data_IF_538340897539
#
_entry.id   IF_538340897539
#
_cell.length_a   1.000
_cell.length_b   1.000
_cell.length_c   1.000
_cell.angle_alpha   90.00
_cell.angle_beta   90.00
_cell.angle_gamma   90.00
#
_symmetry.space_group_name_H-M   'P 1'
#
loop_
_entity.id
_entity.type
_entity.pdbx_description
1 polymer ?
#
# COMPACT_ATOMS: atom_id res chain seq x y z
N UNK A 1 31.14 38.85 -70.67
CA UNK A 1 30.65 39.99 -70.21
C UNK A 1 28.90 40.49 -69.51
N UNK A 2 28.74 40.63 -68.03
CA UNK A 2 27.64 40.95 -67.66
C UNK A 2 26.68 40.29 -67.83
N UNK A 3 25.89 39.90 -66.79
CA UNK A 3 25.31 40.37 -64.97
C UNK A 3 24.22 39.78 -64.62
N UNK A 4 24.72 39.55 -63.11
CA UNK A 4 23.65 39.71 -62.28
C UNK A 4 22.61 38.28 -61.81
N UNK A 5 22.02 37.44 -60.83
CA UNK A 5 21.04 37.27 -60.03
C UNK A 5 21.01 38.57 -59.46
N UNK A 6 19.60 38.69 -58.98
CA UNK A 6 18.72 37.69 -58.55
C UNK A 6 16.71 38.39 -58.57
N UNK A 7 15.70 37.74 -58.07
CA UNK A 7 14.86 38.29 -57.11
C UNK A 7 13.28 37.65 -56.52
N UNK A 8 13.51 37.84 -56.09
CA UNK A 8 12.19 36.87 -55.26
C UNK A 8 11.06 36.99 -55.32
N UNK A 9 9.74 36.39 -55.45
CA UNK A 9 8.65 36.20 -55.35
C UNK A 9 7.90 35.81 -54.24
N UNK A 10 7.61 36.51 -53.03
CA UNK A 10 6.86 35.60 -52.12
C UNK A 10 5.41 35.32 -52.73
N UNK A 11 4.59 34.43 -52.89
CA UNK A 11 3.31 34.49 -52.56
C UNK A 11 2.95 33.83 -51.38
N UNK A 12 1.97 34.97 -50.11
CA UNK A 12 1.66 34.23 -49.67
C UNK A 12 0.15 33.93 -49.97
N UNK A 13 -0.61 32.57 -49.26
CA UNK A 13 -1.66 32.15 -49.04
C UNK A 13 -2.19 32.14 -48.08
N UNK A 14 -2.66 32.71 -47.20
CA UNK A 14 -3.30 32.14 -45.92
C UNK A 14 -4.31 30.95 -46.01
N UNK A 15 -4.40 29.82 -45.18
CA UNK A 15 -5.62 28.94 -44.91
C UNK A 15 -4.80 27.95 -44.08
N UNK A 16 -5.54 27.79 -42.80
CA UNK A 16 -6.48 27.82 -42.16
C UNK A 16 -7.20 27.56 -41.20
N UNK A 17 -7.23 28.17 -39.98
CA UNK A 17 -7.71 27.04 -38.70
C UNK A 17 -7.97 25.59 -38.49
N UNK A 18 -7.31 25.21 -37.63
CA UNK A 18 -8.23 24.06 -36.82
C UNK A 18 -6.86 23.97 -35.18
N UNK A 19 -6.93 24.35 -34.16
CA UNK A 19 -6.76 23.82 -33.55
C UNK A 19 -7.64 22.76 -32.49
N UNK A 20 -7.43 21.78 -32.48
CA UNK A 20 -7.50 20.88 -32.06
C UNK A 20 -7.21 20.71 -30.94
N UNK A 21 -8.03 21.49 -29.80
CA UNK A 21 -7.74 21.19 -28.51
C UNK A 21 -8.63 19.96 -27.84
N UNK A 22 -7.30 18.70 -27.41
CA UNK A 22 -7.21 17.71 -26.77
C UNK A 22 -7.14 18.41 -25.83
N UNK A 23 -8.64 17.53 -24.53
CA UNK A 23 -8.95 17.28 -23.18
C UNK A 23 -7.92 16.36 -22.71
N UNK A 24 -6.54 16.52 -22.69
CA UNK A 24 -5.51 15.40 -22.12
C UNK A 24 -6.54 15.64 -20.61
N UNK A 25 -6.77 14.03 -20.19
CA UNK A 25 -7.47 13.50 -19.71
C UNK A 25 -6.63 13.63 -18.36
N UNK A 26 -6.66 14.70 -17.29
CA UNK A 26 -5.89 14.50 -16.40
C UNK A 26 -5.83 13.17 -16.24
N UNK A 27 -5.23 12.28 -15.53
CA UNK A 27 -5.21 10.57 -15.09
C UNK A 27 -5.19 11.43 -13.52
N UNK A 28 -6.25 11.56 -12.79
CA UNK A 28 -7.06 11.39 -11.29
C UNK A 28 -5.60 10.57 -11.01
N UNK A 29 -4.48 10.71 -10.77
CA UNK A 29 -3.30 9.72 -9.47
C UNK A 29 -4.22 9.81 -8.36
N UNK A 30 -4.21 8.68 -7.98
CA UNK A 30 -5.06 8.09 -6.22
C UNK A 30 -4.41 9.36 -5.87
N UNK A 31 -5.25 10.43 -4.58
CA UNK A 31 -3.96 11.04 -3.79
C UNK A 31 -3.90 10.34 -3.17
N UNK A 32 -2.74 9.12 -2.64
CA UNK A 32 -2.22 8.88 -1.61
C UNK A 32 -2.04 9.71 -0.57
N UNK A 33 -2.81 9.75 1.03
CA UNK A 33 -2.10 10.61 1.83
C UNK A 33 -0.36 10.12 2.11
N UNK A 34 0.38 11.41 1.98
CA UNK A 34 1.96 11.42 1.95
C UNK A 34 2.49 10.00 2.97
N UNK A 35 3.28 9.23 2.37
CA UNK A 35 3.39 8.45 3.11
C UNK A 35 4.91 8.82 3.11
N UNK A 36 6.06 8.89 5.04
CA UNK A 36 7.09 9.06 4.65
C UNK A 36 8.17 8.25 3.99
N UNK A 37 7.47 7.36 3.35
CA UNK A 37 8.16 6.22 3.24
C UNK A 37 8.01 5.02 3.21
N UNK A 38 8.82 3.90 1.87
CA UNK A 38 8.63 2.46 1.77
C UNK A 38 8.71 1.65 3.50
N UNK A 39 7.89 1.07 3.95
CA UNK A 39 8.24 0.25 4.85
C UNK A 39 9.00 -0.40 5.37
N UNK A 40 10.06 -0.87 6.06
CA UNK A 40 11.78 -1.09 5.96
C UNK A 40 12.19 -1.48 7.35
N UNK A 41 11.18 -1.88 8.53
CA UNK A 41 11.21 -2.40 9.50
C UNK A 41 9.89 -2.65 10.07
N UNK A 42 10.43 -2.90 11.11
CA UNK A 42 8.93 -3.55 11.87
C UNK A 42 9.11 -3.06 13.64
N UNK A 43 8.48 -2.19 14.42
CA UNK A 43 8.54 -2.15 15.61
C UNK A 43 7.09 -2.92 16.59
N UNK A 44 7.69 -3.43 18.09
CA UNK A 44 6.69 -3.48 18.66
C UNK A 44 5.81 -1.97 19.53
N UNK A 45 4.57 -2.23 19.14
CA UNK A 45 3.69 -1.19 19.66
C UNK A 45 2.74 -1.54 20.50
N UNK A 46 2.28 -0.89 21.55
CA UNK A 46 1.54 -0.78 22.69
C UNK A 46 0.21 -0.58 21.70
N UNK A 47 -0.37 -2.07 22.12
CA UNK A 47 -2.22 -1.50 21.02
C UNK A 47 -3.44 -1.10 22.35
N UNK A 48 -2.69 -0.96 22.98
CA UNK A 48 -3.48 0.77 23.96
C UNK A 48 -4.81 0.12 24.92
N UNK A 49 -5.15 -1.75 25.31
CA UNK A 49 -5.77 -2.02 25.79
C UNK A 49 -5.53 -2.12 27.61
N UNK A 50 -6.21 -1.14 28.06
CA UNK A 50 -6.26 -1.07 29.63
C UNK A 50 -5.90 -2.32 30.58
N UNK A 51 -6.59 -3.12 30.01
CA UNK A 51 -6.54 -4.59 31.25
C UNK A 51 -5.32 -4.97 30.77
N UNK A 52 -4.59 -4.74 29.57
CA UNK A 52 -2.71 -5.63 29.35
C UNK A 52 -1.90 -4.24 28.77
N UNK A 53 -1.45 -3.77 29.82
CA UNK A 53 -0.73 -2.61 29.40
C UNK A 53 1.08 -3.06 28.59
N UNK A 54 1.10 -4.31 28.35
CA UNK A 54 2.48 -5.34 27.96
C UNK A 54 1.81 -5.50 26.71
N UNK A 55 0.81 -5.87 25.99
CA UNK A 55 0.39 -6.12 24.62
C UNK A 55 0.59 -5.04 23.51
N UNK A 56 1.54 -5.76 22.71
CA UNK A 56 2.07 -5.30 21.20
C UNK A 56 1.48 -6.00 20.05
N UNK A 57 1.56 -5.28 18.94
CA UNK A 57 1.63 -5.26 17.96
C UNK A 57 2.56 -4.90 16.81
N UNK A 58 3.49 -6.22 16.25
CA UNK A 58 4.26 -6.14 15.28
C UNK A 58 4.05 -5.65 13.96
N UNK A 59 4.16 -3.52 14.11
CA UNK A 59 3.99 -3.17 12.84
C UNK A 59 4.87 -2.80 12.22
N UNK A 60 4.72 -2.31 10.52
CA UNK A 60 5.76 -2.30 9.69
C UNK A 60 5.48 -0.82 10.02
N UNK A 61 7.01 -0.23 9.55
CA UNK A 61 7.56 1.20 9.89
C UNK A 61 8.04 1.55 8.93
N UNK A 62 8.61 2.53 8.31
CA UNK A 62 9.74 3.67 7.84
C UNK A 62 10.70 4.90 9.03
N UNK A 63 11.84 3.89 9.63
CA UNK A 63 12.18 4.88 10.53
C UNK A 63 11.59 5.27 11.43
N UNK A 64 11.07 4.12 11.88
CA UNK A 64 10.15 4.96 13.16
C UNK A 64 8.52 5.27 13.13
N UNK A 65 8.18 5.75 11.50
CA UNK A 65 7.28 6.48 11.31
C UNK A 65 5.89 4.98 11.15
N UNK A 66 4.84 5.13 11.33
CA UNK A 66 4.34 4.14 10.86
C UNK A 66 3.47 4.58 9.80
N UNK A 67 3.62 5.84 9.24
CA UNK A 67 2.86 6.74 8.19
C UNK A 67 4.10 5.93 6.78
N UNK A 68 3.73 4.55 6.44
CA UNK A 68 4.80 3.83 5.19
C UNK A 68 4.07 3.17 4.35
N UNK A 69 4.44 3.16 3.41
CA UNK A 69 3.74 2.33 2.24
C UNK A 69 4.35 0.52 1.93
N UNK A 70 3.64 -0.31 1.48
CA UNK A 70 4.03 -1.37 0.95
C UNK A 70 3.51 -1.98 -0.08
N UNK A 71 4.00 -1.98 -1.27
CA UNK A 71 3.55 -1.98 -2.96
C UNK A 71 4.19 -3.12 -3.53
N UNK A 72 3.46 -3.95 -4.75
CA UNK A 72 5.07 -4.60 -5.45
C UNK A 72 5.76 -4.60 -5.65
N UNK A 73 6.83 -5.31 -5.49
CA UNK A 73 8.16 -5.81 -5.47
C UNK A 73 8.38 -5.27 -4.48
N UNK A 74 8.18 -4.90 -3.43
CA UNK A 74 8.62 -4.99 -1.97
C UNK A 74 9.07 -6.50 -1.10
N UNK A 75 10.21 -6.81 -0.53
CA UNK A 75 10.70 -7.69 0.18
C UNK A 75 11.82 -8.22 -0.30
N UNK A 76 12.64 -7.08 -1.48
CA UNK A 76 14.32 -7.58 -1.69
C UNK A 76 15.12 -7.26 -0.78
N UNK A 77 14.98 -6.09 0.61
CA UNK A 77 15.69 -5.79 1.32
C UNK A 77 15.03 -7.03 2.55
N UNK A 78 16.27 -6.96 3.64
CA UNK A 78 15.79 -7.64 4.81
C UNK A 78 14.48 -6.73 5.67
N UNK A 79 14.84 -5.39 5.64
CA UNK A 79 13.74 -4.01 6.36
C UNK A 79 12.64 -4.56 5.85
N UNK A 80 12.71 -4.74 4.37
CA UNK A 80 11.09 -4.57 3.45
C UNK A 80 10.31 -6.14 3.65
N UNK A 81 11.49 -7.10 3.64
CA UNK A 81 11.00 -8.23 3.94
C UNK A 81 10.32 -8.44 5.21
N UNK A 82 11.06 -7.81 6.53
CA UNK A 82 10.43 -7.74 7.35
C UNK A 82 9.03 -7.20 7.67
N UNK A 83 8.92 -6.20 7.08
CA UNK A 83 7.86 -5.41 6.89
C UNK A 83 6.33 -6.02 6.25
N UNK A 84 6.75 -7.13 4.92
CA UNK A 84 6.05 -7.54 4.82
C UNK A 84 5.89 -8.55 4.88
N UNK A 85 6.91 -9.49 6.07
CA UNK A 85 6.53 -10.59 6.47
C UNK A 85 5.15 -10.32 8.02
N UNK A 86 5.53 -9.31 8.31
CA UNK A 86 4.67 -8.84 9.85
C UNK A 86 3.03 -8.68 9.29
N UNK A 87 3.26 -8.06 8.34
CA UNK A 87 1.96 -7.87 7.32
C UNK A 87 0.99 -8.95 7.23
N UNK A 88 1.91 -10.13 6.07
CA UNK A 88 1.40 -11.23 5.98
C UNK A 88 1.29 -12.21 7.25
N UNK A 89 1.85 -11.80 8.02
CA UNK A 89 1.45 -12.93 9.13
C UNK A 89 0.14 -12.39 10.07
N UNK A 90 0.02 -11.12 10.02
CA UNK A 90 -0.83 -10.20 10.70
C UNK A 90 -2.27 -10.43 10.41
N UNK A 91 -2.65 -10.32 8.97
CA UNK A 91 -4.00 -10.99 7.60
C UNK A 91 -4.08 -12.54 8.13
N UNK A 92 -2.85 -13.03 8.24
CA UNK A 92 -3.01 -14.80 8.46
C UNK A 92 -3.41 -15.10 9.77
N UNK A 93 -3.31 -14.20 11.10
CA UNK A 93 -3.46 -14.18 11.98
C UNK A 93 -5.06 -13.63 12.57
N UNK A 94 -5.16 -12.55 12.66
CA UNK A 94 -6.38 -11.74 13.05
C UNK A 94 -7.77 -11.85 11.83
N UNK A 95 -7.56 -11.86 10.71
CA UNK A 95 -8.04 -12.01 9.29
C UNK A 95 -8.23 -13.66 8.31
N UNK A 96 -7.78 -15.13 9.20
CA UNK A 96 -7.65 -16.21 9.46
C UNK A 96 -8.58 -17.06 7.95
N UNK A 97 -9.76 -16.24 7.79
CA UNK A 97 -11.23 -16.99 7.63
C UNK A 97 -11.39 -15.96 6.03
N UNK A 98 -10.31 -14.91 5.47
CA UNK A 98 -10.55 -13.99 4.61
C UNK A 98 -10.30 -14.33 3.16
N UNK A 99 -10.76 -14.37 2.38
CA UNK A 99 -9.96 -14.49 0.98
C UNK A 99 -8.92 -14.04 0.93
N UNK A 100 -8.53 -12.64 1.52
CA UNK A 100 -6.97 -12.19 1.19
C UNK A 100 -6.30 -12.77 2.14
N UNK A 101 -6.66 -13.73 3.18
CA UNK A 101 -5.66 -15.01 4.03
C UNK A 101 -5.48 -15.77 2.62
N UNK A 102 -6.75 -16.36 2.50
CA UNK A 102 -6.34 -17.58 1.22
C UNK A 102 -5.68 -17.09 0.42
N UNK A 103 -5.66 -16.61 -0.37
CA UNK A 103 -4.51 -15.57 -1.71
C UNK A 103 -3.48 -15.36 -1.00
N UNK A 104 -2.39 -15.48 0.18
CA UNK A 104 -1.62 -14.84 0.94
C UNK A 104 -1.25 -16.35 1.10
N UNK A 105 -1.67 -17.52 1.22
CA UNK A 105 -1.50 -18.70 1.68
C UNK A 105 -1.32 -19.46 0.22
N UNK A 106 -2.12 -19.37 -0.77
CA UNK A 106 -1.84 -20.04 -2.39
C UNK A 106 -0.90 -19.47 -2.95
N UNK A 107 -0.14 -17.79 -2.14
CA UNK A 107 1.24 -17.41 -2.97
C UNK A 107 2.62 -17.26 -2.23
N UNK A 108 2.27 -18.38 -1.15
CA UNK A 108 3.39 -18.72 -0.80
C UNK A 108 3.59 -18.32 0.88
N UNK A 109 2.91 -18.11 1.56
CA UNK A 109 2.83 -18.03 2.95
C UNK A 109 3.08 -16.31 3.34
N UNK A 110 3.62 -16.07 4.54
CA UNK A 110 4.40 -15.37 5.14
C UNK A 110 5.91 -15.24 4.20
N UNK A 111 5.86 -15.55 3.36
CA UNK A 111 7.17 -15.34 2.43
C UNK A 111 7.81 -14.28 2.45
N UNK A 112 7.09 -12.92 3.17
CA UNK A 112 7.82 -11.38 3.09
C UNK A 112 8.36 -10.89 1.90
N UNK A 113 7.73 -11.34 0.78
CA UNK A 113 7.98 -10.80 -0.88
C UNK A 113 6.03 -10.24 -1.18
N UNK A 114 6.20 -9.19 -1.44
CA UNK A 114 4.46 -8.26 -2.12
C UNK A 114 4.77 -8.54 -3.52
N UNK A 115 4.08 -9.30 -3.77
CA UNK A 115 4.25 -9.78 -5.44
C UNK A 115 2.62 -9.88 -5.80
N UNK A 116 2.70 -10.49 -6.91
CA UNK A 116 1.21 -10.43 -7.50
C UNK A 116 -0.03 -10.75 -6.63
N UNK A 117 0.56 -11.89 -5.85
CA UNK A 117 -0.02 -12.80 -5.12
C UNK A 117 -0.59 -12.01 -3.70
N UNK A 118 0.18 -11.06 -3.18
CA UNK A 118 0.20 -10.21 -2.09
C UNK A 118 -0.42 -8.69 -2.42
N UNK A 119 -0.64 -8.61 -3.55
CA UNK A 119 -1.13 -7.64 -4.50
C UNK A 119 -2.72 -7.44 -3.95
N UNK A 120 -3.18 -8.51 -5.08
CA UNK A 120 -4.54 -9.57 -5.47
C UNK A 120 -5.25 -9.74 -3.86
N UNK A 121 -4.46 -10.13 -2.56
CA UNK A 121 -4.64 -10.51 -1.37
C UNK A 121 -5.04 -8.85 -0.60
N UNK A 122 -4.06 -8.40 -1.15
CA UNK A 122 -4.40 -6.61 -0.33
C UNK A 122 -5.83 -6.01 -1.03
N UNK A 123 -5.94 -6.03 -2.58
CA UNK A 123 -7.02 -5.87 -2.93
C UNK A 123 -8.66 -6.55 -2.17
N UNK A 124 -8.23 -7.62 -1.97
CA UNK A 124 -9.62 -8.41 -1.58
C UNK A 124 -9.78 -8.15 0.09
N UNK A 125 -8.34 -7.79 0.56
CA UNK A 125 -8.54 -7.17 2.42
C UNK A 125 -9.64 -5.92 2.43
N UNK A 126 -8.81 -4.95 1.62
CA UNK A 126 -9.46 -3.66 1.40
C UNK A 126 -10.62 -3.36 0.77
N UNK A 127 -11.55 -4.67 0.12
CA UNK A 127 -12.76 -4.53 0.04
C UNK A 127 -13.63 -4.87 0.43
N UNK A 128 -13.29 -6.24 1.02
CA UNK A 128 -14.37 -7.46 1.78
C UNK A 128 -13.92 -6.92 2.78
N UNK A 129 -12.51 -6.44 3.87
CA UNK A 129 -12.47 -6.86 5.06
C UNK A 129 -12.52 -5.12 5.62
N UNK A 130 -12.16 -3.99 4.80
CA UNK A 130 -12.23 -2.73 5.01
C UNK A 130 -13.02 -1.67 4.88
N UNK A 131 -13.93 -2.52 3.67
CA UNK A 131 -15.18 -1.75 2.87
C UNK A 131 -14.71 -0.35 1.80
N UNK A 132 -13.61 -0.45 1.66
CA UNK A 132 -12.81 0.07 0.47
C UNK A 132 -13.35 0.49 -0.50
N UNK A 133 -13.76 1.11 -1.88
CA UNK A 133 -14.33 1.18 -2.85
C UNK A 133 -13.20 1.94 -3.81
N UNK A 134 -13.98 2.23 -5.30
CA UNK A 134 -13.23 2.65 -6.33
C UNK A 134 -11.63 2.48 -6.41
N UNK A 135 -10.96 4.00 -5.78
CA UNK A 135 -9.35 3.90 -5.90
C UNK A 135 -8.93 3.56 -4.90
N UNK A 136 -9.20 3.35 -3.45
CA UNK A 136 -9.07 3.49 -2.65
C UNK A 136 -8.31 1.27 -2.39
N UNK A 137 -9.08 0.43 -3.27
CA UNK A 137 -9.33 -1.15 -3.48
C UNK A 137 -7.57 -0.40 -4.72
N UNK A 138 -6.73 -0.14 -4.24
CA UNK A 138 -5.30 0.10 -4.88
C UNK A 138 -4.32 -1.62 -4.89
N UNK A 139 -4.59 -2.38 -3.64
CA UNK A 139 -3.52 -3.31 -3.59
C UNK A 139 -2.32 -2.90 -2.64
N UNK A 140 -2.33 -1.35 -2.12
CA UNK A 140 -1.04 -1.20 -1.67
C UNK A 140 -1.53 -1.05 -0.25
N UNK A 141 -0.35 -1.80 0.60
CA UNK A 141 -0.51 -1.33 2.07
C UNK A 141 0.24 0.08 2.71
N UNK A 142 -0.76 1.49 2.87
CA UNK A 142 -0.45 2.33 3.15
C UNK A 142 -1.79 2.64 3.77
N UNK A 143 -1.31 4.59 4.83
CA UNK A 143 -1.85 5.07 5.55
C UNK A 143 -3.56 4.29 6.05
N UNK A 144 -4.20 4.57 4.61
CA UNK A 144 -5.49 4.27 5.26
C UNK A 144 -5.49 2.62 5.35
N UNK A 145 -5.13 2.27 5.06
CA UNK A 145 -5.33 0.37 4.95
C UNK A 145 -4.61 0.20 6.41
N UNK A 146 -3.94 1.00 6.74
CA UNK A 146 -2.75 0.59 7.99
C UNK A 146 -4.31 1.22 9.39
N UNK A 147 -5.29 2.03 9.05
CA UNK A 147 -5.39 3.39 9.92
C UNK A 147 -7.10 1.99 10.06
N UNK A 148 -7.24 1.34 9.07
CA UNK A 148 -8.93 0.84 8.75
C UNK A 148 -8.33 -0.73 9.87
N UNK A 149 -7.33 -1.23 9.40
CA UNK A 149 -6.83 -2.75 10.08
C UNK A 149 -6.62 -3.01 11.77
N UNK A 150 -6.91 -4.34 11.67
CA UNK A 150 -6.66 -4.54 13.39
C UNK A 150 -5.02 -5.54 13.35
N UNK A 151 -4.65 -5.44 14.47
CA UNK A 151 -2.95 -5.83 14.62
C UNK A 151 -3.31 -6.75 15.67
N UNK A 152 -3.09 -8.29 15.50
CA UNK A 152 -2.51 -9.70 16.58
C UNK A 152 -1.53 -9.04 17.94
N UNK A 153 -2.24 -9.38 18.94
CA UNK A 153 -1.64 -8.46 19.99
C UNK A 153 -0.55 -9.83 20.49
N UNK A 154 0.67 -9.81 20.71
CA UNK A 154 1.53 -10.42 21.64
C UNK A 154 2.12 -10.14 22.32
N UNK A 155 2.29 -11.21 23.77
CA UNK A 155 3.04 -11.10 25.01
C UNK A 155 4.11 -10.48 24.78
N UNK A 156 4.48 -9.95 26.16
CA UNK A 156 5.75 -9.75 26.27
C UNK A 156 7.05 -10.10 25.48
N UNK A 157 6.34 -11.61 26.00
CA UNK A 157 7.58 -12.48 25.55
C UNK A 157 7.60 -12.58 23.86
N UNK A 158 6.71 -12.41 22.71
CA UNK A 158 6.59 -12.20 21.55
C UNK A 158 5.52 -13.06 20.99
N UNK A 159 5.07 -13.88 22.05
CA UNK A 159 3.99 -15.20 21.55
C UNK A 159 3.01 -14.61 20.89
N UNK A 160 2.12 -14.71 20.12
CA UNK A 160 0.54 -14.18 19.58
C UNK A 160 -0.12 -14.89 20.62
N UNK A 161 -0.86 -14.11 21.22
CA UNK A 161 -1.83 -14.10 22.59
C UNK A 161 -3.42 -14.77 21.85
N UNK A 162 -3.68 -15.68 22.26
CA UNK A 162 -4.57 -16.72 22.02
C UNK A 162 -5.76 -16.70 22.98
N UNK A 163 -7.18 -16.51 22.94
CA UNK A 163 -8.05 -16.53 24.07
C UNK A 163 -8.57 -17.35 23.76
N UNK A 164 -9.89 -18.35 24.48
CA UNK A 164 -10.88 -19.25 23.75
C UNK A 164 -11.57 -18.90 22.94
N UNK A 165 -11.89 -17.97 22.28
CA UNK A 165 -12.59 -17.55 21.13
C UNK A 165 -11.58 -17.18 20.23
N UNK A 166 -10.37 -17.31 19.76
CA UNK A 166 -9.31 -16.94 19.40
C UNK A 166 -8.26 -16.11 19.42
N UNK A 167 -7.76 -15.48 18.67
CA UNK A 167 -6.54 -14.69 18.37
C UNK A 167 -7.09 -12.97 18.99
N UNK A 168 -6.23 -12.35 20.10
CA UNK A 168 -6.71 -11.32 20.12
C UNK A 168 -6.28 -10.05 19.13
N UNK A 169 -6.99 -9.87 18.58
CA UNK A 169 -6.81 -8.41 17.16
C UNK A 169 -7.76 -7.21 17.82
N UNK A 170 -6.62 -6.18 17.49
CA UNK A 170 -7.37 -4.53 17.99
C UNK A 170 -6.78 -3.52 16.77
N UNK A 171 -7.75 -2.86 16.79
CA UNK A 171 -7.06 -1.55 15.49
C UNK A 171 -6.77 -0.15 16.66
N UNK A 172 -5.27 -0.05 16.60
CA UNK A 172 -4.84 0.67 17.62
C UNK A 172 -5.45 2.35 17.07
N UNK A 173 -6.03 2.75 16.12
CA UNK A 173 -6.50 3.75 15.85
C UNK A 173 -8.27 4.02 16.12
N UNK A 174 -8.95 3.06 16.60
CA UNK A 174 -10.25 3.39 17.08
C UNK A 174 -9.93 3.78 18.87
N UNK A 175 -9.28 3.77 19.82
CA UNK A 175 -8.88 4.50 20.68
C UNK A 175 -8.72 5.75 20.91
#
# INVERSE_FOLDING_TARGET
>A
MRISRPRLRAYVATVGLLLAALPIGLAATPSQAASTGSCNTVSTRTLGLSAYPHDHGRIPLNGGSWDCWMGNGHGTTDGQKSAVKALQRNILTCYSSSTAAERIRDSGGDDGLYRSGMVSAMKAFQRYQLGFTGSDVDGVYGVKTRKAMRWAHHSARGVILVYPNGYLCTNPNRF
#
